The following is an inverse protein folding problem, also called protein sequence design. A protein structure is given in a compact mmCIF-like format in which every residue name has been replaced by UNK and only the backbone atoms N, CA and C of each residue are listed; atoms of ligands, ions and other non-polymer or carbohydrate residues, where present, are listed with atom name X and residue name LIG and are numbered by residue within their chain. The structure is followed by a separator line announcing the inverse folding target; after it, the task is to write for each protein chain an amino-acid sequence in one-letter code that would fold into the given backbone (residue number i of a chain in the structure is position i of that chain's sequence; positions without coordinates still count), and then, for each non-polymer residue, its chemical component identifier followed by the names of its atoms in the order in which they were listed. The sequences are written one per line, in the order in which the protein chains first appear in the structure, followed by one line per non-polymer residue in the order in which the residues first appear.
data_IF_402841494955
#
_entry.id   IF_402841494955
#
_cell.length_a   1.000
_cell.length_b   1.000
_cell.length_c   1.000
_cell.angle_alpha   90.00
_cell.angle_beta   90.00
_cell.angle_gamma   90.00
#
_symmetry.space_group_name_H-M   'P 1'
#
loop_
_entity.id
_entity.type
_entity.pdbx_description
1 polymer ?
#
# COMPACT_ATOMS: atom_id res chain seq x y z
N UNK A 1 -30.25 -6.21 8.25
CA UNK A 1 -30.57 -5.34 7.12
C UNK A 1 -32.37 -5.07 7.26
N UNK A 2 -32.31 -3.62 7.57
CA UNK A 2 -33.43 -2.94 7.39
C UNK A 2 -33.83 -1.94 5.75
N UNK A 3 -34.61 -2.63 5.15
CA UNK A 3 -34.60 -1.50 3.84
C UNK A 3 -35.97 -0.28 4.48
N UNK A 4 -35.74 0.58 3.54
CA UNK A 4 -36.77 1.73 3.45
C UNK A 4 -37.08 1.89 1.78
N UNK A 5 -38.35 2.27 1.67
CA UNK A 5 -38.41 2.83 0.36
C UNK A 5 -38.17 4.61 0.25
N UNK A 6 -37.55 5.33 -1.03
CA UNK A 6 -37.47 6.16 -1.10
C UNK A 6 -38.69 6.50 -1.60
N UNK A 7 -38.70 8.01 -1.11
CA UNK A 7 -40.75 8.72 -1.42
C UNK A 7 -39.54 10.38 -2.51
N UNK A 8 -40.71 10.65 -3.12
CA UNK A 8 -40.56 11.93 -3.71
C UNK A 8 -41.26 12.61 -3.25
N UNK A 9 -41.21 13.82 -2.79
CA UNK A 9 -41.70 14.78 -2.13
C UNK A 9 -42.12 15.75 -3.49
N UNK A 10 -41.19 16.72 -3.66
CA UNK A 10 -41.61 17.47 -4.86
C UNK A 10 -40.17 18.18 -4.98
N UNK A 11 -40.15 18.78 -6.46
CA UNK A 11 -38.82 18.99 -7.17
C UNK A 11 -37.89 18.55 -7.38
N UNK A 12 -37.95 17.14 -7.27
CA UNK A 12 -36.27 16.89 -7.34
C UNK A 12 -35.91 16.12 -6.17
N UNK A 13 -36.60 16.53 -5.36
CA UNK A 13 -35.97 15.81 -3.74
C UNK A 13 -36.90 14.62 -3.28
N UNK A 14 -35.88 13.94 -2.79
CA UNK A 14 -36.07 12.76 -2.03
C UNK A 14 -36.28 12.52 -0.67
N UNK A 15 -37.21 11.76 0.16
CA UNK A 15 -36.90 11.37 1.36
C UNK A 15 -36.87 10.35 1.75
N UNK A 16 -36.04 9.43 3.05
CA UNK A 16 -35.72 8.23 3.06
C UNK A 16 -35.76 8.58 5.01
N UNK A 17 -36.93 7.31 5.49
CA UNK A 17 -36.85 7.44 7.23
C UNK A 17 -35.43 6.92 7.45
N UNK A 18 -34.84 7.67 8.62
CA UNK A 18 -33.96 6.97 9.04
C UNK A 18 -34.47 5.73 10.38
N UNK A 19 -33.60 5.01 10.76
CA UNK A 19 -33.72 3.76 11.20
C UNK A 19 -33.94 4.58 12.75
N UNK A 20 -35.24 4.38 13.68
CA UNK A 20 -35.34 5.01 14.98
C UNK A 20 -34.12 4.77 16.00
N UNK A 21 -33.76 3.74 16.10
CA UNK A 21 -32.60 2.76 17.40
C UNK A 21 -31.43 3.68 16.64
N UNK A 22 -31.46 3.58 15.71
CA UNK A 22 -29.97 4.41 15.28
C UNK A 22 -30.39 6.08 15.35
N UNK A 23 -30.56 6.40 14.98
CA UNK A 23 -31.62 8.17 15.41
C UNK A 23 -31.20 8.39 17.45
N UNK A 24 -32.18 7.40 17.63
CA UNK A 24 -31.80 7.60 19.22
C UNK A 24 -30.46 7.44 20.00
N UNK A 25 -30.00 6.33 19.25
CA UNK A 25 -28.40 6.23 19.42
C UNK A 25 -27.71 7.09 19.13
N UNK A 26 -27.81 8.58 18.34
CA UNK A 26 -26.89 9.52 17.82
C UNK A 26 -27.29 10.62 18.64
N UNK A 27 -28.89 10.28 19.15
CA UNK A 27 -29.55 11.90 19.74
C UNK A 27 -30.33 12.59 18.76
N UNK A 28 -30.58 11.86 17.40
CA UNK A 28 -30.72 12.93 16.07
C UNK A 28 -32.56 12.73 16.26
N UNK A 29 -32.86 14.23 16.97
CA UNK A 29 -34.72 14.38 17.00
C UNK A 29 -35.25 14.82 15.69
N UNK A 30 -36.60 15.04 15.70
CA UNK A 30 -37.52 15.97 14.50
C UNK A 30 -37.04 17.11 14.45
N UNK A 31 -36.42 17.35 13.70
CA UNK A 31 -35.49 19.14 13.51
C UNK A 31 -34.87 19.26 13.34
N UNK A 32 -33.79 18.25 13.78
CA UNK A 32 -32.16 18.23 13.82
C UNK A 32 -31.83 18.08 12.66
N UNK A 33 -30.41 19.00 12.30
CA UNK A 33 -29.87 19.27 11.13
C UNK A 33 -28.59 17.90 11.19
N UNK A 34 -28.59 17.42 9.95
CA UNK A 34 -27.74 16.45 9.84
C UNK A 34 -26.90 16.49 8.59
N UNK A 35 -25.62 16.12 8.79
CA UNK A 35 -24.57 16.15 6.78
C UNK A 35 -24.72 15.57 6.40
N UNK A 36 -24.78 15.42 5.18
CA UNK A 36 -25.22 14.67 3.76
C UNK A 36 -23.71 14.46 3.21
N UNK A 37 -22.90 13.27 3.33
CA UNK A 37 -21.84 13.10 2.47
C UNK A 37 -22.26 12.21 1.54
N UNK A 38 -21.31 12.26 0.25
CA UNK A 38 -21.47 11.95 -0.85
C UNK A 38 -20.18 11.45 -1.37
N UNK A 39 -19.42 10.48 -1.24
CA UNK A 39 -18.39 9.98 -1.02
C UNK A 39 -17.86 8.80 -2.55
N UNK A 40 -16.62 8.98 -2.81
CA UNK A 40 -15.90 8.41 -4.33
C UNK A 40 -16.55 7.50 -4.42
N UNK A 41 -16.87 6.25 -3.86
CA UNK A 41 -17.53 5.13 -3.58
C UNK A 41 -18.91 4.82 -4.01
N UNK A 42 -19.34 6.06 -4.06
CA UNK A 42 -20.96 5.81 -4.48
C UNK A 42 -22.01 6.01 -3.15
N UNK A 43 -21.30 5.73 -2.30
CA UNK A 43 -21.72 6.30 -0.83
C UNK A 43 -22.64 7.32 -0.59
N UNK A 44 -23.86 7.06 0.24
CA UNK A 44 -24.23 8.41 0.62
C UNK A 44 -24.40 8.18 2.56
N UNK A 45 -23.41 9.42 3.29
CA UNK A 45 -23.97 9.15 4.41
C UNK A 45 -24.03 9.98 5.02
N UNK A 46 -24.76 9.72 6.11
CA UNK A 46 -25.57 11.07 7.00
C UNK A 46 -24.78 10.74 8.23
N UNK A 47 -24.47 11.50 8.89
CA UNK A 47 -23.52 12.69 9.86
C UNK A 47 -23.97 13.50 11.38
N UNK A 48 -24.33 12.99 12.30
CA UNK A 48 -24.91 13.78 12.97
C UNK A 48 -23.73 15.04 13.25
N UNK A 49 -24.19 16.41 13.37
CA UNK A 49 -23.66 17.50 13.35
C UNK A 49 -22.30 17.97 14.23
N UNK A 50 -22.29 16.81 15.82
CA UNK A 50 -21.29 16.78 16.63
C UNK A 50 -20.52 15.64 16.55
N UNK A 51 -20.41 14.81 15.43
CA UNK A 51 -19.28 13.46 15.76
C UNK A 51 -18.22 14.03 15.01
N UNK A 52 -17.69 14.81 16.02
CA UNK A 52 -16.05 14.82 15.94
C UNK A 52 -15.18 13.81 15.23
N UNK A 53 -15.14 13.19 14.77
CA UNK A 53 -14.37 12.31 13.97
C UNK A 53 -13.41 12.16 14.24
N UNK A 54 -12.66 13.43 14.17
CA UNK A 54 -11.46 14.00 15.29
C UNK A 54 -10.85 12.58 16.42
N UNK A 55 -11.57 11.89 17.11
CA UNK A 55 -11.92 10.71 17.56
C UNK A 55 -10.74 9.83 17.44
N UNK A 56 -9.76 10.09 16.55
CA UNK A 56 -8.88 9.11 16.59
C UNK A 56 -7.27 9.96 16.85
N UNK A 57 -7.85 10.90 17.95
CA UNK A 57 -6.89 11.46 18.74
C UNK A 57 -6.01 11.18 19.61
N UNK A 58 -4.89 11.05 19.80
CA UNK A 58 -4.11 10.91 20.73
C UNK A 58 -3.81 9.39 20.81
N UNK A 59 -2.41 8.45 20.50
CA UNK A 59 -2.55 7.17 20.91
C UNK A 59 -1.49 6.71 22.26
N UNK A 60 -1.66 6.70 23.68
CA UNK A 60 -0.68 7.14 24.89
C UNK A 60 -0.05 5.19 24.27
N UNK A 61 1.82 5.77 24.45
CA UNK A 61 1.85 3.92 24.77
C UNK A 61 3.07 4.49 25.68
N UNK A 62 3.04 3.09 26.28
CA UNK A 62 3.94 2.97 27.49
C UNK A 62 5.21 2.64 27.04
N UNK A 63 6.20 2.83 27.53
CA UNK A 63 7.69 1.96 26.38
C UNK A 63 8.91 1.83 28.14
N UNK A 64 8.47 1.01 28.25
CA UNK A 64 9.79 0.12 28.84
C UNK A 64 11.22 0.48 28.83
N UNK A 65 12.33 0.83 29.78
CA UNK A 65 13.39 1.10 29.75
C UNK A 65 14.13 0.49 29.06
N UNK A 66 14.98 0.30 28.26
CA UNK A 66 16.15 0.23 27.48
C UNK A 66 16.03 -0.56 26.33
N UNK A 67 15.25 -1.03 25.49
CA UNK A 67 15.09 -1.55 24.20
C UNK A 67 15.16 -0.80 23.51
N UNK A 68 16.25 0.01 22.58
CA UNK A 68 15.86 0.79 21.61
C UNK A 68 15.30 0.24 19.94
N UNK A 69 15.77 -0.93 19.80
CA UNK A 69 14.61 -1.60 18.81
C UNK A 69 13.14 -1.85 18.82
N UNK A 70 12.98 -2.03 20.17
CA UNK A 70 11.41 -1.84 20.37
C UNK A 70 10.82 -0.97 20.71
N UNK A 71 11.35 0.40 20.78
CA UNK A 71 10.71 1.66 20.50
C UNK A 71 10.97 2.21 19.39
N UNK A 72 11.81 1.53 18.13
CA UNK A 72 11.61 2.13 16.98
C UNK A 72 10.50 1.30 16.45
N UNK A 73 10.25 0.18 16.77
CA UNK A 73 9.29 -0.49 16.03
C UNK A 73 8.50 0.21 16.20
N UNK A 74 8.05 0.27 17.24
CA UNK A 74 6.52 0.67 18.12
C UNK A 74 6.27 2.26 17.81
N UNK A 75 7.14 3.19 17.01
CA UNK A 75 6.63 4.16 16.50
C UNK A 75 6.09 4.30 15.12
N UNK A 76 6.80 3.26 14.38
CA UNK A 76 6.85 2.75 13.21
C UNK A 76 5.43 2.27 12.85
N UNK A 77 4.62 1.55 14.01
CA UNK A 77 4.00 0.42 14.09
C UNK A 77 2.66 1.69 14.30
N UNK A 78 2.78 2.21 15.36
CA UNK A 78 2.26 3.38 15.63
C UNK A 78 1.81 4.49 14.15
N UNK A 79 2.99 4.64 13.74
CA UNK A 79 2.33 5.74 12.69
C UNK A 79 1.80 5.04 11.32
N UNK A 80 2.01 3.85 10.93
CA UNK A 80 1.42 2.81 10.11
C UNK A 80 -0.05 2.97 10.85
N UNK A 81 -0.46 2.45 11.76
CA UNK A 81 -2.04 2.67 12.84
C UNK A 81 -2.57 4.00 12.23
N UNK A 82 -2.02 4.75 11.84
CA UNK A 82 -2.69 6.02 11.11
C UNK A 82 -3.09 7.28 12.41
N UNK A 83 -3.24 7.10 14.00
CA UNK A 83 -3.42 8.10 14.70
C UNK A 83 -2.33 9.29 14.26
N UNK A 84 -3.17 10.68 14.35
CA UNK A 84 -2.98 11.86 14.26
C UNK A 84 -1.80 12.57 15.16
N UNK A 85 -1.95 11.42 16.50
CA UNK A 85 -0.69 12.12 17.77
C UNK A 85 -0.44 10.83 18.55
N UNK A 86 1.02 10.52 18.58
CA UNK A 86 1.54 9.37 19.23
C UNK A 86 2.00 9.84 20.63
N UNK A 87 1.41 9.61 21.88
CA UNK A 87 2.18 10.21 23.30
C UNK A 87 2.67 9.35 24.33
N UNK A 88 4.60 9.31 23.64
CA UNK A 88 5.35 8.17 24.22
C UNK A 88 5.10 8.74 25.63
N UNK A 89 4.99 7.60 27.09
CA UNK A 89 5.38 7.50 27.80
C UNK A 89 6.23 6.64 28.63
N UNK A 90 7.54 7.05 29.20
CA UNK A 90 8.35 6.23 29.75
C UNK A 90 8.61 6.09 30.87
N UNK A 91 8.42 4.78 31.58
CA UNK A 91 8.14 4.01 32.82
C UNK A 91 9.35 4.81 33.66
N UNK A 92 10.48 5.31 33.15
CA UNK A 92 11.79 5.91 33.98
C UNK A 92 11.60 7.04 32.79
N UNK A 93 12.47 8.27 32.92
CA UNK A 93 13.22 9.00 32.28
C UNK A 93 13.72 8.56 30.98
N UNK A 94 13.48 9.30 29.74
CA UNK A 94 14.09 8.74 28.46
C UNK A 94 15.48 8.71 29.22
N UNK A 95 16.31 7.98 28.13
CA UNK A 95 17.67 7.89 28.18
C UNK A 95 17.98 8.34 26.79
N UNK A 96 19.47 8.89 26.64
CA UNK A 96 19.69 9.60 25.64
C UNK A 96 19.73 8.70 24.12
N UNK A 97 20.01 7.23 24.36
CA UNK A 97 20.35 6.68 22.99
C UNK A 97 18.54 6.41 22.91
N UNK A 98 17.98 6.52 23.51
CA UNK A 98 15.71 6.48 23.26
C UNK A 98 15.64 7.79 22.73
N UNK A 99 15.93 8.77 23.11
CA UNK A 99 15.58 10.37 22.19
C UNK A 99 16.40 10.11 21.34
N UNK A 100 17.35 9.34 20.63
CA UNK A 100 18.12 9.91 19.48
C UNK A 100 17.34 8.47 18.48
N UNK A 101 17.20 7.78 19.09
CA UNK A 101 15.74 6.52 18.24
C UNK A 101 14.82 7.17 17.69
N UNK A 102 14.40 8.19 18.86
CA UNK A 102 12.59 8.59 18.69
C UNK A 102 13.27 9.78 17.63
N UNK A 103 14.33 10.58 17.63
CA UNK A 103 14.56 11.50 16.69
C UNK A 103 15.05 11.15 15.61
N UNK A 104 15.69 9.58 15.19
CA UNK A 104 15.64 9.09 13.96
C UNK A 104 15.18 8.74 13.39
N UNK A 105 13.67 8.00 13.72
CA UNK A 105 12.44 7.79 13.09
C UNK A 105 11.70 8.49 13.11
N UNK A 106 10.99 9.76 13.25
CA UNK A 106 10.63 10.67 13.12
C UNK A 106 11.12 11.43 12.08
N UNK A 107 12.11 11.64 12.03
CA UNK A 107 13.44 12.02 10.43
C UNK A 107 12.80 11.20 9.46
N UNK A 108 12.53 9.92 9.44
CA UNK A 108 12.42 9.24 8.51
C UNK A 108 11.62 9.04 8.01
N UNK A 109 9.93 8.82 8.59
CA UNK A 109 8.85 9.52 8.80
C UNK A 109 8.26 10.40 8.05
N UNK A 110 7.28 10.27 6.91
CA UNK A 110 6.87 11.25 6.62
C UNK A 110 5.97 12.35 6.89
N UNK A 111 6.12 13.40 7.24
CA UNK A 111 5.30 14.38 7.77
C UNK A 111 4.55 14.25 9.10
N UNK A 112 5.98 13.60 10.03
CA UNK A 112 5.90 13.72 11.30
C UNK A 112 6.74 14.37 12.04
N UNK A 113 6.22 15.27 13.43
CA UNK A 113 7.16 16.33 14.16
C UNK A 113 7.11 15.85 15.59
N UNK A 114 7.79 16.20 16.13
CA UNK A 114 7.77 16.05 17.42
C UNK A 114 7.72 17.38 18.11
N UNK A 115 6.39 17.73 18.54
CA UNK A 115 5.65 18.67 18.91
C UNK A 115 5.95 19.22 20.88
N UNK A 116 6.22 18.07 21.32
CA UNK A 116 6.71 18.26 22.74
C UNK A 116 7.88 16.82 23.35
N UNK A 117 9.13 17.44 23.86
CA UNK A 117 9.65 16.48 24.22
C UNK A 117 10.17 17.36 26.05
N UNK A 118 10.29 16.07 26.02
CA UNK A 118 10.63 15.92 27.98
C UNK A 118 11.73 15.33 28.14
N UNK A 119 11.67 15.18 29.84
CA UNK A 119 12.21 14.00 30.25
C UNK A 119 11.72 12.98 30.30
N UNK A 120 10.37 12.73 30.55
CA UNK A 120 9.70 11.68 30.81
C UNK A 120 8.49 11.28 29.53
N UNK A 121 8.55 12.09 28.63
CA UNK A 121 7.34 12.32 28.15
C UNK A 121 7.87 12.72 26.65
N UNK A 122 7.42 12.33 25.13
CA UNK A 122 7.71 12.85 23.95
C UNK A 122 6.31 12.90 23.33
N UNK A 123 5.48 13.57 22.40
CA UNK A 123 4.79 13.69 21.82
C UNK A 123 5.08 14.13 19.79
N UNK A 124 4.53 12.89 19.69
CA UNK A 124 4.70 13.12 18.13
C UNK A 124 3.64 13.45 17.05
N UNK A 125 3.56 13.94 16.09
CA UNK A 125 1.81 14.34 15.48
C UNK A 125 2.46 14.32 14.30
N UNK A 126 1.40 14.04 13.03
CA UNK A 126 1.44 13.82 11.78
C UNK A 126 0.16 15.24 11.55
N UNK A 127 1.76 15.59 10.98
CA UNK A 127 1.10 17.34 10.31
C UNK A 127 0.27 16.78 8.73
N UNK A 128 0.91 16.15 7.91
CA UNK A 128 0.44 15.97 6.38
C UNK A 128 -0.96 15.93 6.45
N UNK A 129 -1.04 16.55 5.10
CA UNK A 129 -3.07 16.94 4.69
C UNK A 129 -3.00 15.51 3.84
N UNK A 130 -3.75 15.15 4.30
CA UNK A 130 -4.36 13.66 3.10
C UNK A 130 -4.59 14.04 1.40
N UNK A 131 -5.16 15.34 1.54
CA UNK A 131 -5.58 16.13 0.18
C UNK A 131 -4.31 16.45 -0.57
N UNK A 132 -2.63 16.43 -0.14
CA UNK A 132 -1.77 16.48 -0.70
C UNK A 132 -0.97 15.67 -0.86
N UNK A 133 -1.37 14.03 -0.47
CA UNK A 133 -1.07 12.97 -0.56
C UNK A 133 -1.22 12.23 -2.08
N UNK A 134 -0.48 11.99 -3.00
CA UNK A 134 -1.08 11.24 -4.07
C UNK A 134 -0.37 9.55 -4.09
N UNK A 135 -1.06 8.81 -3.77
CA UNK A 135 -1.09 7.20 -3.58
C UNK A 135 -0.37 6.44 -4.86
N UNK A 136 -0.65 6.74 -5.78
CA UNK A 136 -0.36 6.64 -7.26
C UNK A 136 1.20 6.70 -7.11
N UNK A 137 1.36 8.09 -7.39
CA UNK A 137 2.78 8.75 -7.09
C UNK A 137 3.38 8.01 -5.87
N UNK A 138 2.97 7.89 -5.02
CA UNK A 138 3.73 7.67 -4.12
C UNK A 138 4.45 6.03 -4.42
N UNK A 139 3.86 5.28 -4.98
CA UNK A 139 4.04 4.01 -5.59
C UNK A 139 4.73 3.62 -6.48
N UNK A 140 4.80 4.74 -7.62
CA UNK A 140 5.69 5.04 -8.78
C UNK A 140 7.19 5.39 -8.30
N UNK A 141 7.20 6.13 -6.99
CA UNK A 141 8.09 6.60 -6.34
C UNK A 141 9.09 5.19 -5.31
N UNK A 142 8.43 4.51 -4.91
CA UNK A 142 8.57 3.29 -4.37
C UNK A 142 9.19 2.35 -5.26
N UNK A 143 8.48 2.11 -6.50
CA UNK A 143 8.95 1.25 -7.91
C UNK A 143 10.37 1.37 -8.31
N UNK A 144 10.32 2.50 -8.50
CA UNK A 144 11.80 3.39 -8.96
C UNK A 144 12.74 3.11 -7.78
N UNK A 145 12.45 3.30 -7.10
CA UNK A 145 13.44 3.31 -5.47
C UNK A 145 14.08 1.11 -5.21
N UNK A 146 12.90 0.85 -5.40
CA UNK A 146 13.29 -1.19 -5.50
C UNK A 146 13.88 -1.12 -6.69
N UNK A 147 13.63 -0.52 -7.71
CA UNK A 147 14.17 -1.27 -8.82
C UNK A 147 15.51 -0.65 -8.81
N UNK A 148 15.29 0.57 -8.50
CA UNK A 148 17.28 1.18 -8.33
C UNK A 148 18.10 0.63 -7.15
N UNK A 149 17.55 -0.06 -6.44
CA UNK A 149 18.51 -0.60 -5.24
C UNK A 149 18.64 -1.96 -5.70
N UNK A 150 17.62 -3.03 -6.10
CA UNK A 150 17.82 -4.02 -6.36
C UNK A 150 18.86 -4.28 -8.13
N UNK A 151 18.78 -3.10 -8.61
CA UNK A 151 20.07 -2.97 -10.07
C UNK A 151 21.44 -2.89 -9.79
N UNK A 152 21.60 -1.86 -8.61
CA UNK A 152 22.73 -1.51 -8.11
C UNK A 152 23.37 -2.51 -7.18
N UNK A 153 22.46 -3.53 -6.46
CA UNK A 153 22.89 -4.59 -5.34
C UNK A 153 23.51 -5.78 -6.45
N UNK A 154 22.80 -6.15 -7.93
CA UNK A 154 22.86 -6.65 -9.14
C UNK A 154 24.35 -6.60 -9.67
N UNK A 155 24.55 -5.32 -9.34
CA UNK A 155 25.80 -4.90 -10.06
C UNK A 155 26.86 -4.77 -9.25
N UNK A 156 26.90 -4.79 -7.76
CA UNK A 156 27.52 -5.05 -7.15
C UNK A 156 28.18 -6.40 -6.85
N UNK A 157 26.96 -7.06 -7.03
CA UNK A 157 27.41 -8.91 -6.95
C UNK A 157 27.87 -9.12 -8.20
N UNK A 158 27.59 -8.99 -9.29
CA UNK A 158 28.59 -9.73 -10.77
C UNK A 158 29.80 -8.87 -11.32
N UNK A 159 30.02 -7.02 -10.56
CA UNK A 159 31.28 -6.80 -11.04
C UNK A 159 31.70 -5.99 -9.68
N UNK A 160 32.97 -5.87 -9.43
CA UNK A 160 34.14 -5.52 -8.61
C UNK A 160 33.49 -4.06 -8.01
N UNK A 161 32.30 -3.53 -8.41
CA UNK A 161 31.68 -2.27 -7.92
C UNK A 161 31.28 -2.06 -6.63
N UNK A 162 31.91 -1.22 -5.25
CA UNK A 162 31.06 -1.04 -4.82
C UNK A 162 29.24 -0.98 -5.01
N UNK A 163 28.50 -1.78 -3.88
CA UNK A 163 27.08 -1.02 -3.67
C UNK A 163 27.09 0.45 -3.13
N UNK A 164 26.62 1.29 -3.92
CA UNK A 164 26.50 2.67 -3.49
C UNK A 164 25.34 2.98 -2.77
N UNK A 165 24.98 3.40 -1.63
CA UNK A 165 24.05 4.33 -0.75
C UNK A 165 22.91 3.63 -0.42
N UNK A 166 22.89 2.23 -0.73
CA UNK A 166 22.09 1.25 -0.31
C UNK A 166 21.01 1.68 1.08
N UNK A 167 21.82 2.04 2.31
CA UNK A 167 21.00 2.60 3.31
C UNK A 167 20.13 3.72 3.51
N UNK A 168 20.36 4.24 2.63
CA UNK A 168 19.41 5.71 2.50
C UNK A 168 18.59 5.22 1.34
N UNK A 169 18.48 4.84 0.12
CA UNK A 169 17.72 4.04 -0.32
C UNK A 169 16.70 2.89 0.24
N UNK A 170 16.88 2.12 1.18
CA UNK A 170 15.79 1.32 1.82
C UNK A 170 15.19 2.13 2.92
N UNK A 171 15.76 3.23 3.60
CA UNK A 171 14.92 4.81 4.62
C UNK A 171 13.96 5.01 3.79
N UNK A 172 14.25 5.18 2.43
CA UNK A 172 13.14 5.90 1.28
C UNK A 172 12.07 5.07 1.07
N UNK A 173 13.01 3.65 0.98
CA UNK A 173 11.41 2.44 0.52
C UNK A 173 10.66 2.37 1.50
N UNK A 174 10.96 2.18 2.60
CA UNK A 174 10.58 2.10 4.30
C UNK A 174 9.72 3.27 4.18
N UNK A 175 9.77 4.52 4.25
CA UNK A 175 8.94 5.32 4.47
C UNK A 175 7.58 6.00 3.51
N UNK A 176 8.01 5.73 1.92
CA UNK A 176 7.06 5.46 1.39
C UNK A 176 6.30 4.38 1.52
N UNK A 177 6.58 3.09 1.59
CA UNK A 177 5.38 2.22 2.12
C UNK A 177 4.97 2.69 3.55
N UNK A 178 5.61 3.08 4.65
CA UNK A 178 5.03 3.15 5.60
C UNK A 178 3.93 3.96 5.48
N UNK A 179 3.74 5.17 4.45
CA UNK A 179 3.25 6.37 4.09
C UNK A 179 1.81 5.65 3.49
N UNK A 180 1.80 4.78 2.30
CA UNK A 180 0.61 4.00 2.09
C UNK A 180 0.20 3.00 2.83
N UNK A 181 0.67 2.63 3.75
CA UNK A 181 -0.08 1.77 4.77
C UNK A 181 -0.69 2.78 5.55
N UNK A 182 -0.05 3.87 5.96
CA UNK A 182 -0.80 5.05 6.98
C UNK A 182 -2.43 5.44 6.29
N UNK A 183 -1.80 5.50 5.20
CA UNK A 183 -3.34 6.32 4.82
C UNK A 183 -4.04 4.99 4.00
N UNK A 184 -3.70 4.06 3.88
CA UNK A 184 -4.50 3.16 3.45
C UNK A 184 -5.45 2.92 4.47
N UNK A 185 -4.74 2.26 6.23
CA UNK A 185 -5.29 2.34 7.07
C UNK A 185 -6.35 3.27 7.85
N UNK A 186 -6.37 4.47 7.57
CA UNK A 186 -7.01 5.68 7.63
C UNK A 186 -8.30 5.37 6.85
N UNK A 187 -8.16 5.09 5.65
CA UNK A 187 -9.04 4.97 4.66
C UNK A 187 -10.39 4.17 4.68
N UNK A 188 -9.80 2.98 6.37
CA UNK A 188 -10.77 1.76 6.16
C UNK A 188 -11.74 2.50 7.22
N UNK A 189 -11.30 3.40 8.29
CA UNK A 189 -12.08 4.25 9.34
C UNK A 189 -12.52 5.11 8.68
N UNK A 190 -12.23 6.22 8.01
CA UNK A 190 -12.76 7.79 7.62
C UNK A 190 -13.07 7.61 6.19
N UNK A 191 -13.99 8.33 5.91
CA UNK A 191 -14.63 8.38 4.89
C UNK A 191 -13.80 9.75 4.51
N UNK A 192 -13.65 10.38 4.91
CA UNK A 192 -13.25 11.82 4.48
C UNK A 192 -11.55 11.87 3.87
N UNK A 193 -11.29 10.78 4.89
CA UNK A 193 -9.92 10.06 4.37
C UNK A 193 -9.80 9.59 2.65
N UNK A 194 -11.11 8.93 2.27
CA UNK A 194 -10.80 8.16 0.92
C UNK A 194 -10.96 9.39 -0.18
N UNK A 195 -11.83 10.28 -0.01
CA UNK A 195 -12.13 11.47 -0.47
C UNK A 195 -11.34 12.33 -1.01
N UNK A 196 -10.37 12.55 0.14
CA UNK A 196 -9.18 13.47 0.41
C UNK A 196 -8.06 13.02 -0.16
N UNK A 197 -7.98 11.08 -0.27
CA UNK A 197 -6.92 10.85 -1.55
C UNK A 197 -7.48 10.45 -2.98
N UNK A 198 -8.33 10.82 -2.81
CA UNK A 198 -9.73 10.73 -4.28
C UNK A 198 -9.32 9.24 -4.91
N UNK A 199 -9.47 8.41 -4.27
CA UNK A 199 -8.93 6.78 -4.72
C UNK A 199 -10.17 5.91 -3.61
N UNK A 200 -10.90 5.17 -4.50
CA UNK A 200 -12.02 4.56 -4.18
C UNK A 200 -11.66 3.25 -2.68
N UNK A 201 -11.65 2.83 -1.66
CA UNK A 201 -11.64 1.72 -0.56
C UNK A 201 -10.37 0.67 -1.74
N UNK A 202 -11.56 0.06 -2.49
CA UNK A 202 -11.52 -0.72 -3.32
C UNK A 202 -9.97 -0.98 -4.09
N UNK A 203 -9.85 0.27 -4.69
CA UNK A 203 -8.40 0.80 -5.13
C UNK A 203 -7.12 0.98 -3.87
N UNK A 204 -7.65 1.89 -2.70
CA UNK A 204 -6.45 2.16 -2.18
C UNK A 204 -6.17 0.68 -1.50
N UNK A 205 -6.57 -0.72 -1.21
CA UNK A 205 -6.55 -1.70 -0.86
C UNK A 205 -5.49 -2.31 -2.01
N UNK A 206 -5.75 -2.47 -3.56
CA UNK A 206 -5.08 -2.72 -4.28
C UNK A 206 -3.35 -2.24 -4.51
N UNK A 207 -3.74 -0.82 -4.07
CA UNK A 207 -2.43 0.44 -4.12
C UNK A 207 -1.32 -0.04 -2.77
N UNK A 208 -1.91 -0.68 -1.94
CA UNK A 208 -1.50 -0.75 -0.67
C UNK A 208 -0.47 -2.26 -0.80
N UNK A 209 -1.38 -2.97 -1.34
CA UNK A 209 -0.58 -4.22 -1.29
C UNK A 209 0.23 -4.82 -2.69
N UNK A 210 0.15 -3.46 -3.63
CA UNK A 210 1.33 -3.31 -4.34
C UNK A 210 2.28 -2.30 -4.29
N UNK A 211 2.67 -1.75 -3.01
CA UNK A 211 3.52 -0.86 -2.17
C UNK A 211 3.92 -1.67 -1.30
N UNK A 212 3.53 -2.91 -0.71
CA UNK A 212 3.84 -4.04 0.27
C UNK A 212 4.66 -4.71 -1.02
N UNK A 213 4.37 -5.56 -1.48
CA UNK A 213 5.23 -5.99 -2.36
C UNK A 213 6.91 -5.72 -3.35
N UNK A 214 6.38 -4.14 -3.63
CA UNK A 214 7.30 -3.49 -3.78
C UNK A 214 8.97 -3.25 -2.93
N UNK A 215 8.22 -3.02 -1.22
CA UNK A 215 8.76 -2.71 -0.24
C UNK A 215 10.11 -4.22 0.01
N UNK A 216 8.91 -5.18 -0.05
CA UNK A 216 9.75 -6.35 -0.38
C UNK A 216 10.56 -7.23 -1.13
N UNK A 217 10.95 -6.36 -2.62
CA UNK A 217 11.28 -6.46 -3.52
C UNK A 217 12.69 -4.85 -3.03
N UNK A 218 12.20 -4.43 -2.07
CA UNK A 218 13.55 -3.40 -1.83
C UNK A 218 14.22 -4.18 -0.41
N UNK A 219 13.68 -4.83 -0.08
CA UNK A 219 14.14 -5.88 1.15
C UNK A 219 15.22 -7.05 0.50
N UNK A 220 14.38 -7.81 -0.45
CA UNK A 220 15.62 -8.28 -1.65
C UNK A 220 16.55 -8.04 -1.93
N UNK A 221 16.43 -6.46 -2.61
CA UNK A 221 17.78 -5.77 -2.94
C UNK A 221 18.87 -5.60 -1.69
N UNK A 222 18.47 -5.43 -0.64
CA UNK A 222 19.44 -5.08 0.37
C UNK A 222 19.78 -6.54 0.31
N UNK A 223 19.20 -7.53 0.74
CA UNK A 223 19.84 -8.81 0.61
C UNK A 223 20.76 -9.49 -0.03
N UNK A 224 20.76 -9.42 -1.52
CA UNK A 224 21.64 -9.18 -2.37
C UNK A 224 22.94 -8.53 -1.80
N UNK A 225 22.62 -7.00 -2.20
CA UNK A 225 23.94 -5.87 -1.66
C UNK A 225 24.59 -6.57 -0.66
N UNK A 226 23.77 -7.50 0.59
CA UNK A 226 24.74 -8.19 1.83
C UNK A 226 25.60 -9.06 1.15
N UNK A 227 24.87 -9.69 0.58
CA UNK A 227 25.60 -10.93 -0.31
C UNK A 227 26.78 -10.70 -1.13
N UNK A 228 26.72 -9.46 -1.82
CA UNK A 228 27.88 -8.68 -2.83
C UNK A 228 28.67 -8.28 -1.71
N UNK A 229 28.64 -7.26 -0.55
CA UNK A 229 29.49 -7.25 0.65
C UNK A 229 30.43 -8.48 1.20
N UNK A 230 29.65 -9.78 0.98
CA UNK A 230 30.28 -10.75 2.00
C UNK A 230 31.01 -11.70 1.18
N UNK A 231 30.67 -11.61 0.12
CA UNK A 231 31.76 -12.62 -0.97
C UNK A 231 33.49 -11.87 -1.37
N UNK A 232 34.14 -12.58 -1.07
CA UNK A 232 35.31 -12.28 -1.59
C UNK A 232 36.01 -12.32 -2.73
N UNK A 233 35.49 -13.28 -3.68
CA UNK A 233 35.45 -13.33 -4.99
C UNK A 233 34.16 -12.85 -5.97
N UNK A 234 34.24 -12.19 -6.80
CA UNK A 234 33.40 -11.87 -7.75
C UNK A 234 32.79 -13.21 -8.93
N UNK A 235 31.66 -13.57 -9.45
CA UNK A 235 31.34 -14.89 -10.15
C UNK A 235 32.23 -14.30 -11.39
N UNK A 236 32.74 -15.56 -12.08
CA UNK A 236 33.29 -15.72 -13.30
C UNK A 236 32.14 -15.16 -14.42
N UNK A 237 33.00 -14.68 -15.30
CA UNK A 237 32.36 -13.69 -16.36
C UNK A 237 31.31 -14.32 -17.26
N UNK A 238 30.82 -16.05 -17.57
CA UNK A 238 29.72 -16.45 -18.02
C UNK A 238 28.81 -15.97 -17.05
N UNK A 239 29.26 -16.66 -15.79
CA UNK A 239 28.17 -16.66 -14.82
C UNK A 239 27.14 -15.67 -13.93
N UNK A 240 28.18 -14.30 -14.11
CA UNK A 240 28.12 -13.30 -13.82
C UNK A 240 27.15 -12.53 -15.09
N UNK A 241 27.08 -13.08 -16.18
CA UNK A 241 26.36 -12.51 -17.46
C UNK A 241 24.63 -13.01 -16.94
N UNK A 242 25.16 -14.06 -17.14
CA UNK A 242 23.55 -14.69 -16.75
C UNK A 242 23.00 -14.22 -15.33
N UNK A 243 23.67 -14.46 -14.48
CA UNK A 243 23.13 -13.57 -13.36
C UNK A 243 22.39 -11.82 -13.51
N UNK A 244 23.20 -11.76 -14.20
CA UNK A 244 23.00 -9.93 -14.33
C UNK A 244 22.12 -10.15 -15.14
N UNK A 245 21.76 -11.02 -16.27
CA UNK A 245 20.46 -11.08 -17.16
C UNK A 245 18.94 -11.72 -16.78
N UNK A 246 19.07 -12.46 -15.53
CA UNK A 246 18.21 -13.23 -14.63
C UNK A 246 17.49 -11.88 -13.69
N UNK A 247 18.66 -11.19 -13.09
CA UNK A 247 18.19 -10.03 -12.64
C UNK A 247 17.53 -8.80 -13.13
N UNK A 248 17.98 -8.90 -14.52
CA UNK A 248 17.36 -7.94 -15.54
C UNK A 248 16.08 -8.20 -15.81
N UNK A 249 15.77 -9.49 -16.38
CA UNK A 249 13.86 -10.31 -16.37
C UNK A 249 13.43 -9.80 -14.96
N UNK A 250 13.78 -10.67 -13.74
CA UNK A 250 12.74 -10.01 -12.65
C UNK A 250 12.69 -8.40 -12.24
N UNK A 251 13.70 -7.89 -12.99
CA UNK A 251 13.20 -6.00 -12.52
C UNK A 251 12.44 -5.90 -14.03
N UNK A 252 12.39 -6.28 -15.10
CA UNK A 252 11.55 -5.96 -16.25
C UNK A 252 10.22 -6.37 -15.99
N UNK A 253 9.65 -7.92 -15.25
CA UNK A 253 8.61 -8.13 -14.84
C UNK A 253 7.97 -7.34 -13.72
N UNK A 254 8.67 -7.11 -12.95
CA UNK A 254 8.35 -5.98 -11.52
C UNK A 254 7.37 -4.56 -12.34
N UNK A 255 8.40 -4.42 -13.62
CA UNK A 255 7.74 -3.21 -14.18
C UNK A 255 6.25 -3.05 -14.63
N UNK A 256 6.52 -4.21 -15.82
CA UNK A 256 5.66 -4.97 -16.41
C UNK A 256 4.34 -4.87 -15.46
N UNK A 257 4.51 -5.40 -14.36
CA UNK A 257 3.62 -5.81 -13.17
C UNK A 257 2.91 -4.64 -12.99
N UNK A 258 3.52 -3.42 -12.33
CA UNK A 258 3.01 -2.31 -11.83
C UNK A 258 2.24 -1.68 -12.44
N UNK A 259 2.64 -1.58 -14.13
CA UNK A 259 2.40 -0.80 -15.05
C UNK A 259 0.91 -1.48 -15.38
N UNK A 260 0.40 -3.06 -15.25
CA UNK A 260 -0.58 -3.46 -15.44
C UNK A 260 -1.43 -3.17 -14.72
N UNK A 261 -1.15 -2.83 -13.03
CA UNK A 261 -1.66 -1.94 -11.82
C UNK A 261 -2.00 -0.77 -12.18
N UNK A 262 -1.56 -0.13 -12.94
CA UNK A 262 -1.84 1.24 -13.32
C UNK A 262 -2.82 1.80 -14.19
N UNK A 263 -2.47 0.98 -15.42
CA UNK A 263 -3.00 1.67 -16.52
C UNK A 263 -3.53 0.96 -17.53
N UNK A 264 -4.84 0.42 -16.79
CA UNK A 264 -5.76 -0.79 -17.38
C UNK A 264 -5.34 -2.10 -17.77
N UNK A 265 -4.58 -2.58 -17.48
CA UNK A 265 -3.75 -3.95 -17.91
C UNK A 265 -4.98 -4.68 -18.39
N UNK A 266 -4.49 -5.33 -19.33
CA UNK A 266 -5.10 -6.79 -20.19
C UNK A 266 -5.00 -7.81 -18.90
N UNK A 267 -5.79 -8.98 -18.91
CA UNK A 267 -5.21 -9.99 -18.89
C UNK A 267 -3.85 -10.84 -19.40
N UNK A 268 -3.86 -10.40 -21.11
CA UNK A 268 -2.79 -10.29 -21.37
C UNK A 268 -1.11 -10.26 -20.81
N UNK A 269 -1.58 -8.66 -20.80
CA UNK A 269 -0.62 -8.19 -19.84
C UNK A 269 -0.10 -8.57 -18.69
N UNK A 270 -0.73 -8.97 -17.92
CA UNK A 270 -0.74 -10.03 -16.49
C UNK A 270 -0.15 -11.36 -16.82
N UNK A 271 -0.95 -12.11 -17.87
CA UNK A 271 -0.11 -13.51 -18.07
C UNK A 271 1.15 -13.43 -18.47
N UNK A 272 1.44 -12.37 -19.42
CA UNK A 272 3.01 -12.12 -19.92
C UNK A 272 3.98 -12.24 -18.66
N UNK A 273 3.63 -11.55 -17.22
CA UNK A 273 4.48 -11.22 -16.23
C UNK A 273 4.63 -12.50 -15.58
N UNK A 274 3.82 -13.49 -15.63
CA UNK A 274 3.80 -14.99 -14.64
C UNK A 274 4.51 -15.77 -16.09
N UNK A 275 4.13 -15.53 -17.13
CA UNK A 275 5.28 -16.55 -18.17
C UNK A 275 6.99 -15.72 -17.97
N UNK A 276 7.09 -14.52 -17.51
CA UNK A 276 8.64 -13.95 -17.17
C UNK A 276 9.03 -14.58 -15.79
N UNK A 277 8.10 -14.62 -14.55
CA UNK A 277 8.34 -15.27 -13.65
C UNK A 277 8.92 -16.35 -13.71
N UNK A 278 8.09 -17.54 -14.33
CA UNK A 278 8.16 -18.45 -14.55
C UNK A 278 9.76 -19.06 -15.40
N UNK A 279 9.49 -18.53 -16.58
CA UNK A 279 11.36 -18.15 -17.10
C UNK A 279 12.26 -17.78 -16.12
N UNK A 280 12.23 -16.95 -15.51
CA UNK A 280 13.47 -16.27 -13.88
C UNK A 280 13.46 -17.91 -13.11
N UNK A 281 12.05 -18.40 -12.99
CA UNK A 281 12.42 -19.23 -12.00
C UNK A 281 12.87 -20.61 -12.36
N UNK A 282 13.05 -20.98 -13.47
CA UNK A 282 13.65 -21.62 -14.27
C UNK A 282 15.31 -21.40 -14.54
N UNK A 283 15.90 -19.94 -15.07
CA UNK A 283 17.38 -20.17 -15.00
C UNK A 283 17.84 -19.86 -13.82
N UNK A 284 17.24 -19.03 -12.86
CA UNK A 284 17.83 -19.45 -11.33
C UNK A 284 18.00 -20.84 -10.78
N UNK A 285 16.66 -21.80 -11.38
CA UNK A 285 17.24 -23.06 -11.37
C UNK A 285 18.33 -23.72 -11.75
N UNK A 286 18.70 -23.09 -12.91
CA UNK A 286 19.84 -23.60 -14.02
C UNK A 286 21.20 -23.13 -13.09
N UNK A 287 20.87 -22.31 -12.62
CA UNK A 287 22.45 -21.37 -12.08
C UNK A 287 22.43 -21.79 -10.68
N UNK A 288 21.84 -22.19 -10.18
CA UNK A 288 21.76 -22.92 -8.46
C UNK A 288 22.41 -24.12 -9.02
N UNK A 289 22.77 -25.26 -10.30
CA UNK A 289 22.86 -26.14 -10.87
C UNK A 289 24.18 -26.14 -10.64
N UNK A 290 24.27 -24.81 -11.86
CA UNK A 290 25.93 -24.88 -12.07
C UNK A 290 26.69 -24.05 -11.25
N UNK A 291 26.12 -23.85 -10.32
CA UNK A 291 26.95 -23.47 -8.86
C UNK A 291 27.49 -24.00 -7.98
N UNK A 292 26.33 -25.26 -7.82
CA UNK A 292 26.80 -26.62 -7.06
C UNK A 292 28.19 -27.48 -7.82
N UNK A 293 27.81 -27.38 -9.09
CA UNK A 293 28.77 -28.29 -10.12
C UNK A 293 30.17 -27.50 -9.75
N UNK A 294 30.48 -25.91 -9.89
CA UNK A 294 31.29 -24.94 -9.69
C UNK A 294 32.22 -25.45 -8.20
N UNK A 295 33.31 -26.43 -8.05
CA UNK A 295 33.91 -26.35 -7.03
C UNK A 295 34.65 -25.59 -5.96
N UNK A 296 34.90 -24.58 -6.59
CA UNK A 296 34.85 -22.88 -5.73
C UNK A 296 33.92 -22.12 -5.59
N UNK A 297 32.43 -22.17 -5.85
CA UNK A 297 31.01 -21.43 -5.86
C UNK A 297 31.21 -21.08 -4.45
N UNK A 298 30.82 -19.52 -4.10
CA UNK A 298 30.44 -19.45 -2.56
C UNK A 298 29.04 -19.63 -2.76
N UNK A 299 28.35 -20.37 -1.27
CA UNK A 299 27.26 -20.63 -1.18
C UNK A 299 26.29 -19.32 -1.26
N UNK A 300 27.07 -18.21 -0.04
CA UNK A 300 26.17 -17.09 -0.13
C UNK A 300 25.53 -16.56 -1.67
N UNK A 301 26.17 -16.96 -2.34
CA UNK A 301 25.42 -16.78 -4.30
C UNK A 301 23.69 -17.23 -4.26
N UNK A 302 23.58 -18.58 -3.75
CA UNK A 302 22.45 -19.11 -3.49
C UNK A 302 21.53 -18.17 -2.83
N UNK A 303 21.47 -17.15 -2.23
CA UNK A 303 21.34 -16.40 -1.19
C UNK A 303 20.55 -14.97 -2.34
N UNK A 304 21.69 -14.77 -2.37
CA UNK A 304 21.06 -13.70 -3.66
C UNK A 304 20.47 -14.15 -5.04
N UNK A 305 20.40 -15.45 -5.27
CA UNK A 305 20.13 -16.17 -6.31
C UNK A 305 18.63 -16.00 -5.92
N UNK A 306 18.06 -16.63 -4.68
CA UNK A 306 16.91 -16.93 -3.78
C UNK A 306 16.34 -15.38 -4.09
N UNK A 307 16.97 -14.28 -3.61
CA UNK A 307 16.49 -13.06 -3.78
C UNK A 307 15.71 -12.79 -5.05
N UNK A 308 17.02 -12.85 -6.27
CA UNK A 308 15.96 -12.56 -7.57
C UNK A 308 14.93 -13.52 -7.51
N UNK A 309 14.79 -14.75 -7.59
CA UNK A 309 13.74 -15.26 -7.39
C UNK A 309 12.64 -14.93 -6.85
N UNK A 310 12.95 -14.32 -5.55
CA UNK A 310 11.81 -13.61 -4.84
C UNK A 310 11.25 -12.44 -5.16
N UNK A 311 12.14 -11.24 -6.05
CA UNK A 311 11.68 -10.93 -6.86
C UNK A 311 10.67 -10.79 -7.96
N UNK A 312 10.72 -11.52 -8.74
CA UNK A 312 9.97 -12.01 -9.79
C UNK A 312 8.67 -12.66 -9.08
N UNK A 313 8.46 -13.25 -7.80
CA UNK A 313 7.40 -13.81 -7.23
C UNK A 313 6.27 -12.79 -7.12
N UNK A 314 7.40 -11.64 -6.29
CA UNK A 314 6.33 -10.77 -6.55
C UNK A 314 5.61 -9.81 -7.30
N UNK A 315 6.42 -10.03 -8.56
CA UNK A 315 6.05 -9.01 -9.69
C UNK A 315 4.86 -10.06 -9.93
N UNK A 316 4.75 -11.27 -10.15
CA UNK A 316 3.44 -12.08 -9.93
C UNK A 316 2.58 -11.83 -8.92
N UNK A 317 2.58 -11.45 -7.87
CA UNK A 317 1.89 -11.03 -6.99
C UNK A 317 1.48 -9.75 -7.09
N UNK A 318 2.01 -9.07 -7.98
CA UNK A 318 1.32 -7.54 -8.09
C UNK A 318 0.79 -7.69 -9.07
N UNK A 319 0.94 -8.68 -10.02
CA UNK A 319 0.09 -8.99 -11.89
C UNK A 319 -1.07 -9.54 -11.25
N UNK A 320 -0.94 -10.73 -10.32
CA UNK A 320 -2.65 -10.91 -9.76
C UNK A 320 -3.65 -9.91 -9.44
N UNK A 321 -3.02 -8.82 -8.99
CA UNK A 321 -3.68 -7.70 -8.44
C UNK A 321 -4.44 -6.65 -9.84
N UNK A 322 -3.37 -6.94 -10.55
CA UNK A 322 -3.97 -6.18 -12.35
C UNK A 322 -4.92 -7.67 -12.77
N UNK A 323 -4.33 -8.22 -12.75
CA UNK A 323 -5.71 -9.19 -13.47
C UNK A 323 -7.08 -9.56 -12.78
N UNK A 324 -6.97 -9.35 -11.86
CA UNK A 324 -8.43 -9.41 -10.71
C UNK A 324 -8.88 -7.95 -11.31
N UNK A 325 -8.23 -6.70 -11.34
CA UNK A 325 -8.79 -5.72 -11.95
C UNK A 325 -9.37 -5.83 -13.23
N UNK A 326 -8.38 -6.55 -14.24
CA UNK A 326 -9.13 -6.64 -15.59
C UNK A 326 -10.19 -7.12 -15.64
N UNK A 327 -10.42 -8.55 -14.78
CA UNK A 327 -11.26 -9.42 -15.02
C UNK A 327 -12.74 -8.75 -14.48
N UNK A 328 -12.59 -8.12 -13.44
CA UNK A 328 -13.91 -6.90 -12.73
C UNK A 328 -14.25 -6.03 -13.56
N UNK A 329 -13.36 -5.62 -14.49
CA UNK A 329 -13.73 -4.38 -15.70
C UNK A 329 -14.26 -5.05 -16.83
N UNK A 330 -14.27 -5.96 -17.00
CA UNK A 330 -15.36 -6.96 -17.69
C UNK A 330 -16.58 -6.52 -17.91
N UNK A 331 -17.05 -5.67 -17.93
CA UNK A 331 -18.73 -5.78 -18.09
C UNK A 331 -19.01 -7.00 -17.97
N UNK A 332 -19.92 -8.14 -17.51
CA UNK A 332 -21.37 -8.34 -18.17
C UNK A 332 -21.86 -7.95 -18.99
N UNK A 333 -21.59 -8.51 -20.89
CA UNK A 333 -22.43 -8.63 -21.42
C UNK A 333 -23.68 -8.01 -21.71
N UNK A 334 -24.42 -6.75 -21.73
CA UNK A 334 -25.60 -6.50 -21.30
C UNK A 334 -26.95 -6.89 -21.36
N UNK A 335 -27.29 -8.00 -20.19
CA UNK A 335 -28.64 -8.93 -20.55
C UNK A 335 -29.69 -7.87 -19.75
N UNK A 336 -29.98 -7.08 -21.10
CA UNK A 336 -31.34 -6.36 -21.45
C UNK A 336 -32.42 -7.38 -20.33
N UNK A 337 -32.66 -6.60 -19.58
CA UNK A 337 -33.61 -6.80 -18.47
C UNK A 337 -34.66 -6.10 -18.78
N UNK A 338 -35.80 -6.55 -19.87
CA UNK A 338 -37.20 -6.16 -20.58
C UNK A 338 -37.76 -5.79 -19.37
N UNK A 339 -37.67 -4.90 -18.62
CA UNK A 339 -38.65 -4.50 -18.06
C UNK A 339 -39.84 -4.02 -18.70
N UNK A 340 -40.93 -5.16 -18.96
CA UNK A 340 -41.82 -5.39 -20.23
C UNK A 340 -43.04 -3.73 -19.51
N UNK A 341 -42.79 -3.15 -20.24
CA UNK A 341 -44.30 -1.96 -20.33
C UNK A 341 -45.12 -2.65 -20.96
N UNK A 342 -46.38 -3.13 -20.55
CA UNK A 342 -47.63 -3.50 -20.81
C UNK A 342 -48.25 -2.07 -21.15
N UNK A 343 -48.49 -1.33 -21.47
CA UNK A 343 -49.50 -0.25 -22.20
C UNK A 343 -49.93 -0.31 -23.46
N UNK A 344 -51.69 -0.43 -23.30
CA UNK A 344 -52.31 -0.61 -24.29
C UNK A 344 -52.93 -1.50 -24.15
N UNK A 345 -54.70 -1.53 -24.29
CA UNK A 345 -55.35 -1.01 -25.43
C UNK A 345 -56.82 -1.28 -24.73
N UNK A 346 -58.24 -0.49 -24.10
CA UNK A 346 -58.33 0.73 -24.88
C UNK A 346 -59.72 1.42 -24.44
N UNK A 347 -59.96 2.89 -24.17
CA UNK A 347 -61.40 3.21 -24.16
C UNK A 347 -61.97 3.32 -24.96
N UNK A 348 -62.70 3.48 -25.91
CA UNK A 348 -63.39 4.31 -26.87
C UNK A 348 -64.43 4.47 -26.35
N UNK A 349 -64.70 5.93 -26.37
CA UNK A 349 -66.11 6.46 -26.47
C UNK A 349 -65.95 8.11 -26.71
N UNK A 350 -66.44 8.16 -28.46
CA UNK A 350 -66.92 9.68 -28.68
C UNK A 350 -68.05 8.71 -30.41
N UNK A 351 -69.15 9.09 -30.22
CA UNK A 351 -69.72 10.15 -29.70
C UNK A 351 -70.54 10.49 -31.24
N UNK A 352 -72.00 10.11 -31.36
CA UNK A 352 -72.90 10.30 -32.04
C UNK A 352 -74.42 10.10 -31.54
#
# INVERSE_FOLDING_TARGET
METRKIQQVSNGTFTVSLPRDWADSVGISAGAVVDLHTHIDGLLVIQPPESELDTVAAVEIQTECGDTAHLEQTLRAAYAAGPSEVVLTGSSEFTGSQKQVIRSVVRNLVGVTIVEESVSHVVVRNVLDSTEVSVRQSIRQLQFVALSMHREATTALTSDAPAVGGADQDDRADRLYAMVERHFTRSLERLDEVDALGETRRELFRLHETARELERIADHAERIADVATAVDKSLADPLAEDVSAVAERARDAVESAVDAVFDDGSIEDAQSVFEARDDVFERVDALERELFDAADAEYQYTHALDSIRRTAAHAGNIAERGLQTAICQQEPADVAVDFGGNEGVGSQRVGE
#
